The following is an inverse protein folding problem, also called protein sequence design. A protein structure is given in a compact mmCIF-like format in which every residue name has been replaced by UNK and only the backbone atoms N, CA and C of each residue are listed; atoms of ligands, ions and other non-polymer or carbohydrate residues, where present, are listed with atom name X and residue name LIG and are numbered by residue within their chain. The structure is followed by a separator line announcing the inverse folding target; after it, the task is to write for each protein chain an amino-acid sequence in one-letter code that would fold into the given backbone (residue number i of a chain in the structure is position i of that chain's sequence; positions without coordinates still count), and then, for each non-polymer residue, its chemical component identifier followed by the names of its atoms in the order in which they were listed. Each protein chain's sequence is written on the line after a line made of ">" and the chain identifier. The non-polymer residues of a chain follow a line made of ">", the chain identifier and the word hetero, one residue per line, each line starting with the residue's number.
data_IF_906099809419
#
_entry.id   IF_906099809419
#
_cell.length_a   1.000
_cell.length_b   1.000
_cell.length_c   1.000
_cell.angle_alpha   90.00
_cell.angle_beta   90.00
_cell.angle_gamma   90.00
#
_symmetry.space_group_name_H-M   'P 1'
#
loop_
_entity.id
_entity.type
_entity.pdbx_description
1 polymer ?
#
# COMPACT_ATOMS: atom_id res chain seq x y z
N UNK A 1 17.28 -33.24 28.78
CA UNK A 1 16.88 -32.50 28.16
C UNK A 1 15.69 -31.15 28.20
N UNK A 2 16.33 -30.45 28.99
CA UNK A 2 15.51 -29.36 29.09
C UNK A 2 15.74 -28.20 28.64
N UNK A 3 16.91 -27.95 28.36
CA UNK A 3 17.27 -26.39 27.48
C UNK A 3 16.70 -26.36 26.47
N UNK A 4 17.21 -27.35 26.06
CA UNK A 4 16.73 -27.02 24.47
C UNK A 4 14.78 -27.09 24.00
N UNK A 5 13.93 -27.72 25.06
CA UNK A 5 12.67 -26.97 24.74
C UNK A 5 12.50 -26.08 25.66
N UNK A 6 13.54 -25.28 26.62
CA UNK A 6 12.93 -24.27 27.00
C UNK A 6 13.35 -22.81 26.15
N UNK A 7 14.74 -22.93 25.82
CA UNK A 7 14.98 -22.15 24.56
C UNK A 7 14.09 -22.02 23.08
N UNK A 8 13.32 -23.05 22.68
CA UNK A 8 12.51 -23.09 21.63
C UNK A 8 11.10 -22.94 22.19
N UNK A 9 10.63 -22.99 23.46
CA UNK A 9 9.26 -21.84 23.90
C UNK A 9 9.49 -20.12 24.11
N UNK A 10 10.76 -20.21 24.37
CA UNK A 10 10.96 -19.20 24.44
C UNK A 10 11.21 -18.20 23.50
N UNK A 11 11.86 -18.46 22.37
CA UNK A 11 11.50 -18.09 21.00
C UNK A 11 9.73 -18.17 20.52
N UNK A 12 9.57 -18.70 20.82
CA UNK A 12 8.00 -19.15 20.18
C UNK A 12 7.18 -18.00 21.04
N UNK A 13 7.79 -17.83 22.06
CA UNK A 13 6.65 -16.94 22.77
C UNK A 13 7.53 -15.36 22.66
N UNK A 14 8.72 -15.38 22.60
CA UNK A 14 9.12 -14.02 21.69
C UNK A 14 8.31 -13.24 20.20
N UNK A 15 7.80 -14.56 19.29
CA UNK A 15 7.38 -14.55 18.43
C UNK A 15 5.93 -14.00 18.14
N UNK A 16 5.18 -14.61 19.40
CA UNK A 16 4.10 -14.20 19.35
C UNK A 16 3.65 -12.83 19.96
N UNK A 17 4.45 -12.53 20.84
CA UNK A 17 4.69 -11.31 21.19
C UNK A 17 4.78 -10.38 20.33
N UNK A 18 5.74 -10.31 19.17
CA UNK A 18 6.07 -9.11 17.91
C UNK A 18 4.85 -9.63 17.47
N UNK A 19 3.84 -10.13 17.24
CA UNK A 19 2.69 -10.61 16.30
C UNK A 19 2.02 -9.97 16.60
N UNK A 20 1.75 -9.51 18.07
CA UNK A 20 0.44 -8.90 18.71
C UNK A 20 0.85 -7.60 18.82
N UNK A 21 1.93 -7.15 18.80
CA UNK A 21 2.43 -5.64 18.72
C UNK A 21 2.22 -5.21 17.52
N UNK A 22 3.11 -5.83 16.48
CA UNK A 22 2.62 -5.81 15.28
C UNK A 22 1.05 -5.69 14.30
N UNK A 23 -0.19 -6.53 15.28
CA UNK A 23 -1.58 -6.16 14.69
C UNK A 23 -2.13 -5.11 15.94
N UNK A 24 -0.82 -4.56 16.40
CA UNK A 24 -1.44 -2.91 17.14
C UNK A 24 -1.87 -3.23 18.58
N UNK A 25 -1.26 -4.19 19.73
CA UNK A 25 -1.62 -4.68 20.58
C UNK A 25 -0.33 -3.52 21.95
N UNK A 26 -0.98 -3.07 22.59
CA UNK A 26 0.26 -2.35 23.12
C UNK A 26 0.59 -3.06 24.69
N UNK A 27 2.25 -2.89 25.22
CA UNK A 27 3.05 -3.67 25.69
C UNK A 27 2.29 -3.48 27.20
N UNK A 28 1.85 -2.79 27.83
CA UNK A 28 1.04 -3.10 28.90
C UNK A 28 -0.19 -3.81 29.04
N UNK A 29 -1.24 -3.84 27.94
CA UNK A 29 -1.93 -5.14 27.20
C UNK A 29 -1.35 -6.37 27.31
N UNK A 30 -0.32 -6.48 26.71
CA UNK A 30 0.27 -8.10 26.72
C UNK A 30 0.47 -8.27 28.00
N UNK A 31 1.42 -7.38 28.86
CA UNK A 31 2.18 -7.26 30.33
C UNK A 31 0.74 -8.13 31.24
N UNK A 32 -0.34 -7.62 30.74
CA UNK A 32 -1.57 -7.96 31.95
C UNK A 32 -1.97 -9.52 31.05
N UNK A 33 -2.02 -9.58 30.00
CA UNK A 33 -2.63 -11.05 29.14
C UNK A 33 -1.67 -12.19 29.52
N UNK A 34 -0.39 -12.05 29.84
CA UNK A 34 1.15 -12.64 30.04
C UNK A 34 0.20 -13.11 31.58
N UNK A 35 0.15 -11.92 32.75
CA UNK A 35 0.05 -12.29 34.15
C UNK A 35 -1.30 -13.17 34.48
N UNK A 36 -2.41 -12.96 33.51
CA UNK A 36 -3.49 -13.53 33.65
C UNK A 36 -3.46 -15.25 33.29
N UNK A 37 -2.46 -15.25 31.77
CA UNK A 37 -2.44 -16.48 31.45
C UNK A 37 -1.44 -17.45 32.46
N UNK A 38 -0.63 -17.00 33.09
CA UNK A 38 0.31 -17.35 34.26
C UNK A 38 -0.33 -17.83 35.91
N UNK A 39 -1.58 -16.93 35.85
CA UNK A 39 -2.63 -17.25 36.72
C UNK A 39 -3.70 -18.42 36.68
N UNK A 40 -3.34 -19.19 35.91
CA UNK A 40 -4.81 -20.28 35.09
C UNK A 40 -3.93 -21.16 36.52
N UNK A 41 -5.21 -21.86 37.19
CA UNK A 41 -4.60 -22.47 38.17
C UNK A 41 -5.99 -24.29 37.70
N UNK A 42 -7.32 -23.81 37.51
CA UNK A 42 -8.25 -25.14 36.35
C UNK A 42 -7.91 -25.19 35.44
N UNK A 43 -8.75 -26.42 34.87
CA UNK A 43 -8.99 -26.96 34.08
C UNK A 43 -9.83 -25.99 33.28
N UNK A 44 -11.17 -25.09 34.23
CA UNK A 44 -12.17 -24.69 33.79
C UNK A 44 -12.26 -23.04 33.13
N UNK A 45 -10.94 -22.29 33.91
CA UNK A 45 -9.90 -21.10 33.23
C UNK A 45 -9.03 -21.49 31.89
N UNK A 46 -8.41 -22.83 31.84
CA UNK A 46 -8.16 -23.06 30.24
C UNK A 46 -9.26 -23.08 29.53
N UNK A 47 -10.77 -23.63 29.68
CA UNK A 47 -11.86 -23.83 29.18
C UNK A 47 -12.03 -22.61 28.72
N UNK A 48 -12.45 -21.76 29.55
CA UNK A 48 -12.93 -19.88 29.33
C UNK A 48 -11.65 -19.35 28.40
N UNK A 49 -10.75 -19.51 28.72
CA UNK A 49 -9.37 -19.18 27.79
C UNK A 49 -9.82 -19.42 26.63
N UNK A 50 -9.81 -20.78 25.81
CA UNK A 50 -9.97 -21.12 24.68
C UNK A 50 -11.45 -20.92 24.09
N UNK A 51 -12.36 -21.27 24.88
CA UNK A 51 -13.90 -20.40 24.24
C UNK A 51 -13.18 -19.15 24.12
N UNK A 52 -12.75 -18.32 24.77
CA UNK A 52 -12.86 -16.55 24.31
C UNK A 52 -11.55 -16.02 23.42
N UNK A 53 -10.75 -16.98 22.82
CA UNK A 53 -9.88 -17.01 22.11
C UNK A 53 -10.51 -17.32 20.41
N UNK A 54 -11.23 -18.89 20.51
CA UNK A 54 -12.49 -19.60 19.20
C UNK A 54 -13.09 -18.44 18.99
N UNK A 55 -13.92 -17.22 20.59
CA UNK A 55 -14.76 -16.20 19.70
C UNK A 55 -13.94 -14.75 19.18
N UNK A 56 -12.97 -14.56 19.80
CA UNK A 56 -12.27 -13.31 19.17
C UNK A 56 -11.76 -14.08 17.78
N UNK A 57 -11.32 -15.04 17.29
CA UNK A 57 -10.86 -15.50 16.28
C UNK A 57 -12.51 -15.35 14.94
N UNK A 58 -13.20 -16.13 15.48
CA UNK A 58 -14.48 -15.29 14.95
C UNK A 58 -14.66 -14.26 14.43
N UNK A 59 -14.82 -13.38 15.60
CA UNK A 59 -15.04 -11.87 15.85
C UNK A 59 -13.87 -11.45 14.79
N UNK A 60 -12.78 -11.59 14.71
CA UNK A 60 -11.97 -11.21 13.28
C UNK A 60 -12.40 -11.61 12.39
N UNK A 61 -12.56 -12.33 11.69
CA UNK A 61 -12.75 -13.20 10.61
C UNK A 61 -14.71 -12.65 9.83
N UNK A 62 -15.65 -12.49 11.18
CA UNK A 62 -16.52 -11.46 10.98
C UNK A 62 -16.08 -9.86 10.32
N UNK A 63 -15.06 -9.44 11.32
CA UNK A 63 -14.95 -8.01 11.25
C UNK A 63 -14.31 -8.04 9.66
N UNK A 64 -13.33 -8.97 9.59
CA UNK A 64 -13.12 -9.00 8.01
C UNK A 64 -13.74 -9.11 6.74
N UNK A 65 -14.95 -9.95 6.95
CA UNK A 65 -15.91 -10.08 6.14
C UNK A 65 -17.13 -8.56 6.08
N UNK A 66 -17.21 -8.05 6.88
CA UNK A 66 -17.91 -7.01 7.48
C UNK A 66 -16.91 -5.35 6.99
N UNK A 67 -15.83 -5.66 7.19
CA UNK A 67 -14.94 -4.68 6.77
C UNK A 67 -15.21 -4.32 5.28
N UNK A 68 -15.86 -3.09 4.97
CA UNK A 68 -16.55 -2.80 3.83
C UNK A 68 -15.93 -3.15 2.27
N UNK A 69 -16.20 -4.34 1.48
CA UNK A 69 -16.11 -4.30 0.27
C UNK A 69 -16.96 -3.52 0.26
N UNK A 70 -16.57 -2.27 -0.28
CA UNK A 70 -16.76 -1.14 -1.61
C UNK A 70 -18.23 -0.71 -1.35
N UNK A 71 -18.10 0.50 -0.03
CA UNK A 71 -19.90 1.23 -0.03
C UNK A 71 -19.07 2.42 0.43
N UNK A 72 -19.51 3.42 -0.39
CA UNK A 72 -18.96 4.88 -0.41
C UNK A 72 -17.56 5.43 0.01
N UNK A 73 -17.04 5.78 -0.85
CA UNK A 73 -16.21 6.85 -1.28
C UNK A 73 -17.22 7.38 -2.74
N UNK A 74 -17.51 8.57 -1.73
CA UNK A 74 -18.46 9.56 -2.54
C UNK A 74 -18.47 9.48 -4.05
N UNK A 75 -19.60 9.96 -4.52
CA UNK A 75 -20.08 9.87 -6.10
C UNK A 75 -19.03 11.81 -5.96
N UNK A 76 -17.91 11.34 -6.70
CA UNK A 76 -18.03 12.80 -7.28
C UNK A 76 -18.14 12.59 -8.85
N UNK A 77 -19.30 12.58 -9.37
CA UNK A 77 -19.62 12.96 -10.84
C UNK A 77 -18.75 14.20 -11.50
N UNK A 78 -17.47 13.57 -11.62
CA UNK A 78 -17.80 15.15 -12.69
C UNK A 78 -18.36 14.60 -14.11
N UNK A 79 -18.73 15.95 -14.27
CA UNK A 79 -19.48 15.70 -15.99
C UNK A 79 -18.17 16.52 -16.77
N UNK A 80 -17.60 15.87 -17.72
CA UNK A 80 -17.44 16.16 -18.95
C UNK A 80 -16.21 15.36 -19.32
N UNK A 81 -16.29 14.97 -20.36
CA UNK A 81 -17.16 14.47 -21.79
C UNK A 81 -16.89 13.32 -22.33
N UNK A 82 -18.01 13.22 -23.60
CA UNK A 82 -18.08 12.36 -24.40
C UNK A 82 -17.40 12.39 -25.68
N UNK A 83 -16.36 11.21 -25.81
CA UNK A 83 -15.67 11.22 -27.00
C UNK A 83 -15.02 9.73 -27.30
N UNK A 84 -15.70 8.91 -28.10
CA UNK A 84 -15.40 7.70 -28.64
C UNK A 84 -14.11 7.92 -29.61
N UNK A 85 -13.19 6.97 -28.98
CA UNK A 85 -12.44 6.16 -30.41
C UNK A 85 -11.38 5.15 -29.81
N UNK A 86 -11.35 3.65 -30.27
CA UNK A 86 -10.48 2.68 -30.16
C UNK A 86 -9.40 2.96 -31.47
N UNK A 87 -8.15 3.66 -31.36
CA UNK A 87 -7.21 2.86 -32.21
C UNK A 87 -5.81 3.43 -31.83
N UNK A 88 -4.78 2.46 -32.16
CA UNK A 88 -3.10 2.99 -31.04
C UNK A 88 -2.63 4.05 -32.36
N UNK A 89 -1.63 4.80 -31.19
CA UNK A 89 -0.29 5.29 -32.15
C UNK A 89 -0.16 6.20 -32.87
N UNK A 90 -0.08 8.17 -31.82
CA UNK A 90 0.73 8.88 -32.62
C UNK A 90 1.67 9.48 -31.59
N UNK A 91 2.59 9.86 -31.55
CA UNK A 91 4.24 10.90 -31.78
C UNK A 91 3.43 12.30 -32.02
N UNK A 92 3.87 13.61 -31.51
CA UNK A 92 3.65 14.71 -32.32
C UNK A 92 2.74 15.42 -32.10
N UNK A 93 2.45 16.95 -31.77
CA UNK A 93 3.30 17.71 -31.41
C UNK A 93 2.39 19.05 -31.19
N UNK A 94 2.59 19.76 -29.89
CA UNK A 94 2.16 21.28 -30.17
C UNK A 94 1.76 21.94 -28.62
N UNK A 95 2.75 22.48 -28.39
CA UNK A 95 2.19 23.57 -26.62
C UNK A 95 3.98 23.59 -26.09
N UNK A 96 4.39 24.50 -26.09
CA UNK A 96 5.35 25.40 -25.27
C UNK A 96 4.96 25.31 -23.87
N UNK A 97 4.75 24.14 -23.24
CA UNK A 97 4.96 24.74 -21.78
C UNK A 97 5.31 23.85 -20.50
N UNK A 98 6.61 24.01 -20.33
CA UNK A 98 7.20 22.82 -19.14
C UNK A 98 7.12 21.94 -19.25
N UNK A 99 8.72 21.12 -19.17
CA UNK A 99 8.71 20.02 -19.69
C UNK A 99 8.76 20.10 -18.20
N UNK A 100 7.59 18.99 -17.32
CA UNK A 100 7.33 18.07 -16.13
C UNK A 100 8.05 16.81 -16.89
N UNK A 101 9.08 15.72 -15.84
CA UNK A 101 9.21 14.46 -16.50
C UNK A 101 7.68 13.49 -17.27
N UNK A 102 8.34 12.90 -18.22
CA UNK A 102 7.27 11.99 -18.76
C UNK A 102 6.68 11.20 -17.82
N UNK A 103 5.23 10.48 -18.13
CA UNK A 103 4.48 9.99 -16.93
C UNK A 103 5.14 8.61 -17.48
N UNK A 104 5.45 8.05 -16.49
CA UNK A 104 5.64 6.07 -15.90
C UNK A 104 4.32 5.70 -16.80
N UNK A 105 4.34 4.75 -17.21
CA UNK A 105 3.53 3.96 -18.13
C UNK A 105 3.68 2.78 -18.55
N UNK A 106 2.77 1.85 -17.95
CA UNK A 106 3.36 0.69 -18.07
C UNK A 106 1.99 -0.66 -17.51
N UNK A 107 2.42 -1.88 -17.86
CA UNK A 107 1.52 -2.42 -17.28
C UNK A 107 2.14 -3.45 -15.99
N UNK A 108 1.32 -3.68 -14.95
CA UNK A 108 2.12 -4.18 -13.92
C UNK A 108 0.96 -5.04 -13.19
N UNK A 109 1.62 -6.28 -12.69
CA UNK A 109 0.57 -7.09 -11.85
C UNK A 109 -0.02 -6.69 -10.41
N UNK A 110 -1.02 -6.15 -9.87
CA UNK A 110 -1.02 -5.88 -8.75
C UNK A 110 -1.99 -6.51 -7.78
N UNK A 111 -1.38 -6.99 -6.90
CA UNK A 111 -1.77 -7.39 -5.63
C UNK A 111 -2.98 -7.07 -4.95
N UNK A 112 -4.07 -8.12 -5.41
CA UNK A 112 -5.34 -8.02 -4.44
C UNK A 112 -5.80 -8.33 -3.26
N UNK A 113 -6.41 -7.57 -2.17
CA UNK A 113 -6.69 -8.01 -0.87
C UNK A 113 -7.00 -9.29 -0.42
N UNK A 114 -7.25 -10.09 -1.73
CA UNK A 114 -7.65 -11.02 -1.00
C UNK A 114 -6.36 -12.15 -2.03
N UNK A 115 -5.25 -11.92 -2.35
CA UNK A 115 -4.00 -12.57 -2.24
C UNK A 115 -3.90 -12.98 -3.47
N UNK A 116 -5.39 -12.51 -4.68
CA UNK A 116 -5.17 -12.84 -6.22
C UNK A 116 -4.08 -11.57 -6.71
N UNK A 117 -3.07 -12.00 -8.12
CA UNK A 117 -2.41 -11.33 -8.63
C UNK A 117 -3.33 -10.95 -9.73
N UNK A 118 -3.49 -9.57 -10.50
CA UNK A 118 -4.49 -9.12 -11.58
C UNK A 118 -3.72 -8.35 -12.71
N UNK A 119 -2.98 -8.04 -13.69
CA UNK A 119 -2.66 -7.13 -14.45
C UNK A 119 -3.89 -5.43 -14.52
N UNK A 120 -2.85 -5.12 -14.05
CA UNK A 120 -3.66 -3.19 -14.26
C UNK A 120 -2.62 -2.33 -15.37
N UNK A 121 -3.34 -1.68 -16.17
CA UNK A 121 -2.91 -0.47 -16.59
C UNK A 121 -2.25 0.54 -15.72
N UNK A 122 -1.67 0.76 -15.42
CA UNK A 122 -0.96 1.92 -14.29
C UNK A 122 -0.15 2.88 -14.96
N UNK A 123 -0.59 4.25 -14.80
CA UNK A 123 -0.18 5.70 -15.01
C UNK A 123 0.37 6.67 -14.15
N UNK A 124 1.46 6.84 -13.99
CA UNK A 124 2.18 7.84 -12.97
C UNK A 124 2.22 8.99 -13.35
N UNK A 125 1.89 10.14 -13.51
CA UNK A 125 2.20 11.47 -13.32
C UNK A 125 2.05 12.79 -12.70
N UNK A 126 3.01 13.43 -12.87
CA UNK A 126 2.78 14.70 -12.46
C UNK A 126 1.26 15.89 -12.92
N UNK A 127 0.37 16.78 -12.09
CA UNK A 127 -0.61 17.57 -12.63
C UNK A 127 -0.10 18.65 -12.55
N UNK A 128 -1.14 19.66 -12.82
CA UNK A 128 -1.33 21.31 -13.07
C UNK A 128 -0.60 21.58 -11.57
N UNK A 129 -1.00 21.09 -10.52
CA UNK A 129 -1.12 21.36 -9.04
C UNK A 129 0.40 21.12 -8.61
N UNK A 130 1.51 20.37 -9.35
CA UNK A 130 2.38 19.73 -8.72
C UNK A 130 2.31 19.05 -7.67
N UNK A 131 1.29 17.58 -8.28
CA UNK A 131 1.15 16.61 -7.14
C UNK A 131 1.30 15.55 -8.37
N UNK A 132 2.16 14.30 -7.71
CA UNK A 132 2.41 12.67 -8.24
C UNK A 132 0.88 12.00 -8.09
N UNK A 133 0.41 11.92 -9.02
CA UNK A 133 -0.69 10.97 -9.23
C UNK A 133 -0.58 9.68 -10.08
N UNK A 134 -1.07 8.63 -9.28
CA UNK A 134 -1.19 7.08 -10.06
C UNK A 134 -2.65 7.10 -10.35
N UNK A 135 -2.68 6.53 -11.82
CA UNK A 135 -4.26 6.25 -12.12
C UNK A 135 -4.02 4.51 -12.51
N UNK A 136 -4.56 3.86 -11.73
CA UNK A 136 -4.99 2.12 -12.25
C UNK A 136 -5.99 2.34 -13.46
N UNK A 137 -6.24 1.53 -13.90
CA UNK A 137 -6.81 1.47 -15.04
C UNK A 137 -7.21 -0.42 -14.61
N UNK A 138 -8.81 -1.39 -14.03
CA UNK A 138 -8.85 -2.73 -14.24
C UNK A 138 -9.23 -2.91 -15.44
N UNK A 139 -9.64 -4.11 -16.08
CA UNK A 139 -10.54 -4.39 -17.24
C UNK A 139 -11.38 -5.47 -16.21
N UNK A 140 -12.71 -5.38 -16.32
CA UNK A 140 -13.98 -6.00 -15.55
C UNK A 140 -15.02 -6.82 -16.91
N UNK A 141 -15.62 -8.24 -16.35
CA UNK A 141 -16.75 -8.08 -17.79
C UNK A 141 -16.02 -8.59 -18.89
N UNK A 142 -15.47 -9.62 -19.12
CA UNK A 142 -14.95 -9.60 -20.46
C UNK A 142 -14.18 -8.52 -21.24
N UNK A 143 -13.92 -7.49 -20.70
CA UNK A 143 -13.09 -6.58 -21.55
C UNK A 143 -14.67 -5.54 -21.53
N UNK A 144 -15.56 -5.24 -21.59
CA UNK A 144 -16.77 -4.36 -21.46
C UNK A 144 -16.54 -3.14 -20.58
N UNK A 145 -16.37 -3.38 -19.92
CA UNK A 145 -15.94 -2.55 -18.36
C UNK A 145 -14.68 -2.48 -17.89
N UNK A 146 -14.34 -0.87 -17.48
CA UNK A 146 -13.19 -0.76 -16.87
C UNK A 146 -13.61 -0.28 -15.87
N UNK A 147 -12.67 -0.05 -14.35
CA UNK A 147 -12.73 0.19 -13.47
C UNK A 147 -11.15 1.43 -13.30
N UNK A 148 -11.58 2.21 -12.95
CA UNK A 148 -10.28 3.83 -13.06
C UNK A 148 -10.36 4.19 -11.70
N UNK A 149 -8.89 3.83 -10.86
CA UNK A 149 -8.94 4.61 -9.73
C UNK A 149 -7.77 6.08 -9.55
N UNK A 150 -7.89 6.53 -9.19
CA UNK A 150 -6.86 7.37 -9.12
C UNK A 150 -6.37 8.26 -7.50
N UNK A 151 -5.10 8.30 -7.01
CA UNK A 151 -4.57 8.77 -5.87
C UNK A 151 -3.47 9.50 -6.41
N UNK A 152 -3.38 10.71 -4.83
CA UNK A 152 -2.15 11.23 -4.84
C UNK A 152 -1.07 10.46 -4.28
N UNK A 153 0.37 10.25 -4.82
CA UNK A 153 1.79 9.16 -4.32
C UNK A 153 2.40 10.39 -3.37
N UNK A 154 2.61 9.63 -2.46
CA UNK A 154 3.67 10.28 -1.24
C UNK A 154 5.05 9.32 -1.42
N UNK A 155 5.03 8.32 -1.90
CA UNK A 155 6.20 7.45 -1.88
C UNK A 155 5.99 6.29 -2.60
N UNK A 156 7.34 5.71 -2.65
CA UNK A 156 7.53 4.18 -3.03
C UNK A 156 8.19 3.18 -2.06
N UNK A 157 7.60 1.83 -1.81
CA UNK A 157 8.93 0.88 -0.95
C UNK A 157 9.33 0.17 -2.18
N UNK A 158 10.37 0.13 -2.29
CA UNK A 158 11.47 -0.65 -2.71
C UNK A 158 12.27 -2.06 -1.81
N UNK A 159 11.72 -1.67 -0.17
CA UNK A 159 12.38 -2.66 0.60
C UNK A 159 11.30 -3.57 0.92
N UNK A 160 11.97 -5.05 1.28
CA UNK A 160 10.28 -6.01 1.40
C UNK A 160 10.45 -6.07 2.81
N UNK A 161 11.23 -5.17 3.50
CA UNK A 161 10.76 -5.15 5.11
C UNK A 161 9.31 -4.10 5.52
N UNK A 162 8.66 -3.43 4.66
CA UNK A 162 7.06 -2.91 5.13
C UNK A 162 6.27 -3.91 4.54
N UNK A 163 6.70 -5.16 4.19
CA UNK A 163 6.13 -6.12 3.05
C UNK A 163 5.92 -7.23 4.54
N UNK A 164 5.88 -7.50 5.70
CA UNK A 164 5.64 -8.46 6.82
C UNK A 164 4.45 -9.18 6.80
N UNK A 165 3.83 -9.43 5.76
CA UNK A 165 2.23 -10.27 6.03
C UNK A 165 2.43 -11.61 5.07
N UNK A 166 3.37 -10.99 4.12
CA UNK A 166 3.63 -12.38 2.64
C UNK A 166 4.84 -12.73 2.63
N UNK A 167 4.88 -14.14 3.90
CA UNK A 167 6.16 -14.94 4.53
C UNK A 167 6.01 -16.44 4.74
N UNK A 168 4.58 -17.04 3.55
CA UNK A 168 4.70 -18.28 3.53
C UNK A 168 4.41 -18.82 2.77
N UNK A 169 5.35 -18.46 1.53
CA UNK A 169 5.21 -18.91 0.38
C UNK A 169 6.78 -18.79 -0.29
N UNK A 170 7.88 -19.69 -0.17
CA UNK A 170 8.76 -20.08 -0.89
C UNK A 170 8.95 -19.89 -1.82
N UNK A 171 9.21 -19.29 -2.59
CA UNK A 171 10.42 -19.26 -3.81
C UNK A 171 10.91 -17.96 -4.07
N UNK A 172 11.87 -18.56 -5.07
CA UNK A 172 13.36 -17.65 -5.26
C UNK A 172 13.15 -16.47 -6.46
N UNK A 173 13.44 -14.95 -5.52
CA UNK A 173 13.14 -14.06 -6.72
C UNK A 173 11.93 -12.75 -6.98
N UNK A 174 11.06 -13.21 -5.89
CA UNK A 174 9.73 -12.35 -6.18
C UNK A 174 9.95 -10.92 -5.78
N UNK A 175 10.01 -10.09 -7.48
CA UNK A 175 10.53 -8.90 -7.22
C UNK A 175 8.91 -7.85 -7.10
N UNK A 176 9.04 -7.28 -6.36
CA UNK A 176 7.79 -6.60 -5.74
C UNK A 176 8.33 -4.80 -5.55
N UNK A 177 7.87 -4.08 -5.52
CA UNK A 177 7.61 -2.55 -5.41
C UNK A 177 5.73 -1.86 -4.58
N UNK A 178 5.78 -0.81 -3.94
CA UNK A 178 4.25 -0.46 -3.22
C UNK A 178 4.77 0.56 -3.97
N UNK A 179 3.46 1.22 -4.06
CA UNK A 179 3.59 2.28 -4.01
C UNK A 179 2.51 3.48 -2.86
N UNK A 180 2.70 4.25 -2.07
CA UNK A 180 1.79 4.92 -0.71
C UNK A 180 1.15 5.82 -1.29
N UNK A 181 -0.12 5.75 -1.18
CA UNK A 181 -1.19 6.74 -1.42
C UNK A 181 -1.87 6.84 -0.07
N UNK A 182 -2.91 8.36 -0.25
CA UNK A 182 -3.82 8.26 1.27
C UNK A 182 -4.68 7.05 1.28
N UNK A 183 -5.28 5.87 0.47
CA UNK A 183 -5.62 4.73 0.45
C UNK A 183 -5.27 4.12 0.81
N UNK A 184 -3.72 3.54 1.72
CA UNK A 184 -2.80 2.75 1.78
C UNK A 184 -2.17 2.21 0.39
N UNK A 185 -1.55 1.06 0.80
CA UNK A 185 -0.50 0.72 0.19
C UNK A 185 -0.74 0.09 -1.20
N UNK A 186 -0.43 0.51 -2.77
CA UNK A 186 -0.51 -0.59 -3.61
C UNK A 186 0.58 -1.22 -3.93
N UNK A 187 0.44 -2.83 -3.97
CA UNK A 187 1.75 -3.38 -4.03
C UNK A 187 1.72 -4.24 -5.64
N UNK A 188 2.72 -4.02 -6.34
CA UNK A 188 2.79 -4.36 -7.59
C UNK A 188 3.84 -5.44 -7.82
N UNK A 189 3.85 -6.78 -8.95
CA UNK A 189 4.53 -7.43 -8.86
C UNK A 189 5.57 -7.10 -10.11
N UNK A 190 6.77 -7.21 -10.30
CA UNK A 190 7.53 -6.98 -11.60
C UNK A 190 8.08 -8.09 -12.31
N UNK A 191 8.26 -8.27 -13.30
CA UNK A 191 8.34 -9.31 -14.35
C UNK A 191 10.03 -9.61 -14.44
N UNK A 192 10.73 -8.99 -13.98
CA UNK A 192 12.27 -8.72 -13.11
C UNK A 192 12.80 -7.46 -12.54
N UNK A 193 13.92 -7.57 -11.86
CA UNK A 193 14.20 -6.82 -11.16
C UNK A 193 14.59 -5.33 -11.88
N UNK A 194 14.82 -5.35 -13.41
CA UNK A 194 15.77 -4.10 -13.80
C UNK A 194 13.96 -3.35 -14.14
N UNK A 195 13.01 -4.44 -14.28
CA UNK A 195 12.00 -3.71 -14.53
C UNK A 195 11.12 -2.83 -13.02
N UNK A 196 11.61 -3.71 -12.03
CA UNK A 196 11.23 -2.96 -10.69
C UNK A 196 12.29 -1.45 -10.45
N UNK A 197 13.20 -1.78 -10.56
CA UNK A 197 14.21 -0.15 -10.60
C UNK A 197 13.68 0.65 -11.36
N UNK A 198 13.17 0.24 -12.92
CA UNK A 198 12.85 1.63 -13.70
C UNK A 198 11.43 2.50 -12.91
N UNK A 199 10.75 1.09 -12.75
CA UNK A 199 9.34 1.86 -12.09
C UNK A 199 10.09 2.70 -10.71
N UNK A 200 10.28 2.12 -9.47
CA UNK A 200 11.06 2.91 -9.06
C UNK A 200 11.93 3.95 -8.93
N UNK A 201 12.53 4.02 -9.72
CA UNK A 201 13.50 5.29 -9.97
C UNK A 201 12.64 6.27 -10.59
N UNK A 202 12.01 6.01 -11.80
CA UNK A 202 11.03 6.80 -12.34
C UNK A 202 10.04 7.46 -11.22
N UNK A 203 9.47 7.02 -10.29
CA UNK A 203 8.41 7.25 -9.64
C UNK A 203 9.28 8.26 -8.21
N UNK A 204 10.74 7.73 -8.08
CA UNK A 204 11.10 8.80 -7.14
C UNK A 204 11.65 10.01 -7.86
N UNK A 205 12.04 10.09 -9.37
CA UNK A 205 12.50 11.24 -10.32
C UNK A 205 11.17 12.26 -10.08
N UNK A 206 9.71 11.86 -10.41
CA UNK A 206 8.56 12.43 -10.46
C UNK A 206 8.17 13.60 -8.99
N UNK A 207 8.61 12.26 -7.90
CA UNK A 207 8.23 12.58 -6.53
C UNK A 207 9.44 13.93 -6.05
N UNK A 208 10.59 14.01 -6.23
CA UNK A 208 11.47 14.85 -6.64
C UNK A 208 11.59 16.05 -7.40
N UNK A 209 10.80 16.04 -8.64
CA UNK A 209 10.54 16.81 -8.93
C UNK A 209 9.51 17.72 -8.63
N UNK A 210 8.51 17.51 -7.92
CA UNK A 210 7.31 18.06 -7.08
C UNK A 210 8.20 18.41 -5.82
N UNK A 211 9.30 18.09 -4.89
CA UNK A 211 9.50 18.76 -3.69
C UNK A 211 10.11 19.83 -4.21
N UNK A 212 11.14 19.70 -5.53
CA UNK A 212 12.40 21.23 -5.65
C UNK A 212 11.31 22.19 -6.34
N UNK A 213 9.92 22.21 -6.94
CA UNK A 213 9.22 23.19 -7.05
C UNK A 213 8.37 24.14 -5.74
N UNK A 214 7.87 22.74 -4.97
CA UNK A 214 7.81 23.48 -3.78
C UNK A 214 8.40 24.45 -2.68
N UNK A 215 10.31 23.70 -2.87
CA UNK A 215 11.13 24.38 -2.45
C UNK A 215 11.20 25.80 -3.32
N UNK A 216 11.30 26.25 -4.26
CA UNK A 216 11.41 27.02 -4.83
C UNK A 216 10.08 28.36 -5.18
N UNK A 217 8.48 27.62 -4.95
CA UNK A 217 8.27 28.41 -4.55
C UNK A 217 7.96 28.84 -3.42
N UNK A 218 8.22 28.24 -2.35
CA UNK A 218 8.25 28.74 -0.83
C UNK A 218 9.67 30.00 -0.65
N UNK A 219 10.60 29.73 -1.35
CA UNK A 219 11.54 30.65 -1.47
C UNK A 219 11.28 32.11 -2.25
N UNK A 220 10.69 31.30 -3.66
CA UNK A 220 10.34 32.86 -3.86
C UNK A 220 9.59 33.68 -3.31
N UNK A 221 8.63 33.08 -2.63
CA UNK A 221 7.57 33.78 -1.48
C UNK A 221 7.95 34.41 -0.86
N UNK A 222 9.20 34.03 0.01
CA UNK A 222 10.05 34.66 1.40
C UNK A 222 11.10 35.57 0.95
N UNK A 223 11.44 36.00 -0.45
CA UNK A 223 12.17 37.11 -0.98
C UNK A 223 11.06 38.33 -1.77
N UNK A 224 9.74 37.66 -1.34
CA UNK A 224 8.65 38.88 -2.05
C UNK A 224 8.29 39.17 -0.97
N UNK A 225 8.74 39.32 0.15
CA UNK A 225 7.95 39.85 1.50
C UNK A 225 9.15 40.96 1.97
N UNK A 226 10.11 41.65 1.47
CA UNK A 226 10.75 42.38 2.23
C UNK A 226 10.44 43.86 1.42
N UNK A 227 9.84 43.70 0.54
CA UNK A 227 9.89 45.72 -0.54
C UNK A 227 8.42 46.05 0.87
N UNK A 228 8.62 46.59 1.87
CA UNK A 228 7.61 47.24 2.78
C UNK A 228 7.85 47.53 4.22
N UNK A 229 8.94 48.28 4.53
CA UNK A 229 8.76 48.98 5.68
C UNK A 229 9.57 49.97 5.32
#
# INVERSE_FOLDING_TARGET
>A
MNMALASATELLASHCIELAESAGADHDRMASVVRSAVDIQSPGDLMTLTAAAATALRGEATLKARLPKEARRNAAISPYDRGVANTPYWTSLNGPLEERGPPCVGELLQHTKKGALRWKHVTVYINKKSQVLIKIKSKHVGGALSKKHKGVVYGVCDETTAWRYIKERVSTEEVYFGIKTAQGLHEFECKSKVHKQRWVDDIKNLLQQVSYVEVTDRSLKCLSINDGA
#
